data_IF_759004926739
#
_entry.id   IF_759004926739
#
_cell.length_a   1.000
_cell.length_b   1.000
_cell.length_c   1.000
_cell.angle_alpha   90.00
_cell.angle_beta   90.00
_cell.angle_gamma   90.00
#
_symmetry.space_group_name_H-M   'P 1'
#
loop_
_entity.id
_entity.type
_entity.pdbx_description
1 polymer ?
#
# COMPACT_ATOMS: atom_id res chain seq x y z
N UNK A 1 -2.05 34.81 10.84
CA UNK A 1 -2.06 33.51 10.12
C UNK A 1 -2.34 33.46 8.76
N UNK A 2 -3.58 34.17 8.14
CA UNK A 2 -3.89 34.25 6.72
C UNK A 2 -3.74 32.96 5.72
N UNK A 3 -4.20 31.91 7.02
CA UNK A 3 -4.39 30.52 6.08
C UNK A 3 -4.72 30.64 4.71
N UNK A 4 -3.88 29.07 4.35
CA UNK A 4 -4.34 28.74 2.51
C UNK A 4 -6.04 28.04 2.99
N UNK A 5 -6.39 27.55 3.64
CA UNK A 5 -7.22 27.02 4.33
C UNK A 5 -7.80 26.91 5.90
N UNK A 6 -8.74 26.94 6.52
CA UNK A 6 -9.32 26.06 7.18
C UNK A 6 -9.75 25.24 7.31
N UNK A 7 -9.25 24.28 8.25
CA UNK A 7 -9.68 22.63 8.21
C UNK A 7 -10.11 22.56 9.69
N UNK A 8 -10.97 22.39 9.90
CA UNK A 8 -11.64 21.76 11.37
C UNK A 8 -11.98 20.35 11.69
N UNK A 9 -11.59 20.07 13.22
CA UNK A 9 -11.95 19.18 13.13
C UNK A 9 -12.84 19.14 14.56
N UNK A 10 -14.38 18.79 14.49
CA UNK A 10 -15.02 19.35 15.45
C UNK A 10 -15.90 17.86 16.39
N UNK A 11 -15.73 18.45 17.72
CA UNK A 11 -16.34 17.12 18.34
C UNK A 11 -17.73 17.21 19.33
N UNK A 12 -18.88 17.44 18.85
CA UNK A 12 -20.16 17.36 19.07
C UNK A 12 -20.08 16.98 20.97
N UNK A 13 -20.84 17.92 21.39
CA UNK A 13 -20.67 17.89 23.52
C UNK A 13 -22.55 17.67 23.32
N UNK A 14 -22.93 16.52 23.51
CA UNK A 14 -24.19 16.04 24.69
C UNK A 14 -24.81 15.82 23.51
N UNK A 15 -25.93 14.93 23.83
CA UNK A 15 -26.56 14.20 22.48
C UNK A 15 -27.97 15.38 22.31
N UNK A 16 -28.53 15.66 23.67
CA UNK A 16 -29.72 16.93 23.75
C UNK A 16 -29.55 18.25 23.17
N UNK A 17 -28.10 18.84 23.17
CA UNK A 17 -27.30 19.86 22.56
C UNK A 17 -27.11 19.60 21.04
N UNK A 18 -26.58 18.47 20.26
CA UNK A 18 -26.56 18.17 19.17
C UNK A 18 -27.57 18.25 18.54
N UNK A 19 -28.67 17.31 18.58
CA UNK A 19 -29.97 17.61 18.57
C UNK A 19 -30.43 19.17 18.67
N UNK A 20 -30.62 19.85 19.30
CA UNK A 20 -31.02 21.08 19.63
C UNK A 20 -30.72 21.95 18.67
N UNK A 21 -29.34 22.09 18.28
CA UNK A 21 -28.20 22.75 17.62
C UNK A 21 -27.89 22.20 16.21
N UNK A 22 -28.33 21.16 15.53
CA UNK A 22 -27.69 20.83 14.46
C UNK A 22 -27.68 21.59 13.47
N UNK A 23 -29.05 22.58 13.14
CA UNK A 23 -29.29 23.40 12.27
C UNK A 23 -28.19 24.74 12.21
N UNK A 24 -28.33 25.15 13.13
CA UNK A 24 -27.36 26.30 13.97
C UNK A 24 -25.63 25.35 13.28
N UNK A 25 -25.59 25.00 14.00
CA UNK A 25 -24.02 24.02 14.21
C UNK A 25 -23.41 23.90 11.93
N UNK A 26 -24.59 23.52 11.53
CA UNK A 26 -24.78 23.14 10.02
C UNK A 26 -23.96 24.61 9.18
N UNK A 27 -24.71 26.04 9.99
CA UNK A 27 -24.09 26.74 9.10
C UNK A 27 -23.24 27.52 9.89
N UNK A 28 -23.22 27.60 10.92
CA UNK A 28 -22.06 28.47 11.57
C UNK A 28 -20.58 27.25 10.91
N UNK A 29 -20.47 25.84 10.94
CA UNK A 29 -19.72 25.43 10.06
C UNK A 29 -19.32 25.60 8.44
N UNK A 30 -19.88 26.14 8.03
CA UNK A 30 -20.11 26.50 6.16
C UNK A 30 -18.67 27.61 6.69
N UNK A 31 -18.20 28.25 7.53
CA UNK A 31 -16.93 29.29 7.30
C UNK A 31 -15.62 28.61 7.64
N UNK A 32 -15.75 26.94 7.67
CA UNK A 32 -14.64 26.17 7.56
C UNK A 32 -14.48 25.81 5.82
N UNK A 33 -13.13 25.68 5.49
CA UNK A 33 -13.28 24.96 3.96
C UNK A 33 -13.30 23.58 4.09
N UNK A 34 -12.98 22.61 5.17
CA UNK A 34 -12.70 21.25 5.62
C UNK A 34 -13.36 20.44 6.93
N UNK A 35 -13.86 20.33 6.99
CA UNK A 35 -14.93 19.67 8.25
C UNK A 35 -14.26 18.21 8.53
N UNK A 36 -13.95 17.73 9.73
CA UNK A 36 -14.33 16.44 10.30
C UNK A 36 -15.13 16.79 11.48
N UNK A 37 -16.26 15.64 11.70
CA UNK A 37 -16.67 15.60 12.51
C UNK A 37 -16.61 13.89 13.58
N UNK A 38 -16.59 14.15 14.50
CA UNK A 38 -16.20 12.95 15.73
C UNK A 38 -17.88 12.22 15.83
N UNK A 39 -17.80 11.37 16.35
CA UNK A 39 -19.19 10.96 16.91
C UNK A 39 -19.12 11.85 18.84
N UNK A 40 -20.57 11.92 19.35
CA UNK A 40 -20.82 12.73 20.06
C UNK A 40 -20.04 12.27 21.28
N UNK A 41 -19.71 13.62 22.20
CA UNK A 41 -19.27 13.36 23.29
C UNK A 41 -20.41 13.59 24.40
N UNK A 42 -20.52 11.94 24.83
CA UNK A 42 -21.84 12.00 25.60
C UNK A 42 -22.05 12.59 26.95
N UNK A 43 -20.85 13.05 27.40
CA UNK A 43 -21.05 14.09 29.05
C UNK A 43 -22.15 13.10 30.05
N UNK A 44 -21.70 11.75 30.18
CA UNK A 44 -22.96 11.20 31.24
C UNK A 44 -24.47 11.35 30.24
N UNK A 45 -24.29 11.59 29.11
CA UNK A 45 -25.76 11.40 28.80
C UNK A 45 -25.74 10.40 28.01
N UNK A 46 -27.55 9.57 28.68
CA UNK A 46 -27.85 8.09 27.59
C UNK A 46 -27.49 8.73 25.89
N UNK A 47 -27.28 7.65 25.30
CA UNK A 47 -27.63 8.07 23.52
C UNK A 47 -29.18 8.17 23.27
N UNK A 48 -29.32 9.29 22.55
CA UNK A 48 -30.57 9.49 22.23
C UNK A 48 -30.83 8.92 21.03
N UNK A 49 -31.92 8.05 20.24
CA UNK A 49 -32.00 7.52 19.11
C UNK A 49 -32.25 7.99 17.37
N UNK A 50 -30.69 7.99 17.24
CA UNK A 50 -31.01 8.58 15.63
C UNK A 50 -30.17 10.06 15.87
N UNK A 51 -29.23 10.09 16.71
CA UNK A 51 -28.54 10.95 17.55
C UNK A 51 -26.87 11.00 17.62
N UNK A 52 -26.89 11.28 16.70
CA UNK A 52 -24.76 10.80 16.48
C UNK A 52 -24.38 12.15 15.95
N UNK A 53 -22.88 12.04 15.50
CA UNK A 53 -21.60 13.10 15.07
C UNK A 53 -22.46 12.95 13.75
N UNK A 54 -23.05 11.98 12.70
CA UNK A 54 -23.93 12.08 11.49
C UNK A 54 -24.84 13.45 11.54
N UNK A 55 -25.42 13.06 12.64
CA UNK A 55 -26.99 14.26 12.73
C UNK A 55 -26.03 15.39 12.08
N UNK A 56 -25.15 15.93 12.24
CA UNK A 56 -23.98 17.38 12.11
C UNK A 56 -23.40 16.97 10.87
N UNK A 57 -23.39 16.01 10.04
CA UNK A 57 -22.85 15.77 9.17
C UNK A 57 -23.85 15.82 7.76
N UNK A 58 -24.93 15.46 8.73
CA UNK A 58 -25.88 15.75 7.76
C UNK A 58 -26.64 17.29 7.81
N UNK A 59 -26.57 18.16 8.81
CA UNK A 59 -26.92 19.33 8.88
C UNK A 59 -26.08 20.24 8.11
N UNK A 60 -24.96 19.83 8.28
CA UNK A 60 -23.75 21.04 7.40
C UNK A 60 -24.10 20.65 5.71
N UNK A 61 -24.29 19.78 4.99
CA UNK A 61 -24.34 19.31 3.86
C UNK A 61 -25.76 20.05 3.36
N UNK A 62 -26.89 19.87 4.17
CA UNK A 62 -27.86 20.60 3.71
C UNK A 62 -27.65 22.57 3.80
N UNK A 63 -26.65 22.92 3.91
CA UNK A 63 -26.51 24.38 4.03
C UNK A 63 -25.60 25.06 3.41
N UNK A 64 -24.80 23.68 2.85
CA UNK A 64 -23.79 24.16 1.58
C UNK A 64 -22.90 22.67 1.21
N UNK A 65 -21.65 23.41 0.40
CA UNK A 65 -21.42 22.20 -0.17
C UNK A 65 -20.01 21.63 0.31
N UNK A 66 -19.44 22.28 1.42
CA UNK A 66 -18.28 22.01 1.72
C UNK A 66 -18.38 20.99 2.14
N UNK A 67 -16.71 20.67 2.17
CA UNK A 67 -16.05 18.93 2.48
C UNK A 67 -16.27 18.08 3.80
N UNK A 68 -17.46 17.56 4.04
CA UNK A 68 -17.91 17.23 5.41
C UNK A 68 -17.32 15.79 5.72
N UNK A 69 -16.46 15.06 7.10
CA UNK A 69 -16.21 13.75 6.66
C UNK A 69 -16.81 13.28 8.36
N UNK A 70 -17.65 11.98 8.42
CA UNK A 70 -17.59 11.68 9.57
C UNK A 70 -16.65 10.87 9.87
N UNK A 71 -15.96 10.81 10.98
CA UNK A 71 -15.36 10.14 11.92
C UNK A 71 -15.20 10.10 12.96
N UNK A 72 -15.97 8.83 13.08
CA UNK A 72 -16.56 8.50 14.56
C UNK A 72 -15.70 8.19 15.82
N UNK A 73 -14.82 7.27 15.28
CA UNK A 73 -13.73 7.29 16.04
C UNK A 73 -13.19 8.06 16.97
N UNK A 74 -12.63 9.35 17.79
CA UNK A 74 -12.21 9.77 18.19
C UNK A 74 -10.15 9.37 18.27
N UNK A 75 -10.05 7.95 18.56
CA UNK A 75 -8.85 7.46 18.95
C UNK A 75 -7.77 7.40 17.39
N UNK A 76 -8.94 7.30 16.47
CA UNK A 76 -8.25 7.27 15.32
C UNK A 76 -8.82 8.73 14.22
N UNK A 77 -9.08 9.29 14.97
CA UNK A 77 -9.60 10.54 14.05
C UNK A 77 -8.42 11.56 13.21
N UNK A 78 -6.94 11.19 14.16
CA UNK A 78 -6.00 12.07 13.69
C UNK A 78 -5.47 11.27 12.43
N UNK A 79 -5.94 10.23 12.15
CA UNK A 79 -5.46 9.41 10.65
C UNK A 79 -5.73 10.12 9.21
N UNK A 80 -7.32 10.26 9.77
CA UNK A 80 -8.23 11.16 8.88
C UNK A 80 -7.90 12.10 8.17
N UNK A 81 -7.61 13.48 9.71
CA UNK A 81 -7.53 14.37 9.51
C UNK A 81 -6.07 14.59 8.99
N UNK A 82 -4.98 14.29 9.58
CA UNK A 82 -3.73 14.24 9.09
C UNK A 82 -3.45 13.77 7.64
N UNK A 83 -3.95 12.96 7.03
CA UNK A 83 -3.67 12.95 5.87
C UNK A 83 -4.37 13.76 4.58
N UNK A 84 -5.27 14.94 5.10
CA UNK A 84 -5.85 15.26 4.68
C UNK A 84 -4.96 17.13 4.64
N UNK A 85 -4.27 17.15 5.73
CA UNK A 85 -3.95 18.27 5.87
C UNK A 85 -2.67 18.97 4.67
N UNK A 86 -2.60 19.82 3.72
CA UNK A 86 -1.97 20.50 3.05
C UNK A 86 -0.56 21.79 3.36
N UNK A 87 0.20 22.16 3.21
CA UNK A 87 1.02 23.46 3.50
C UNK A 87 0.53 24.58 3.72
N UNK A 88 0.26 25.39 4.44
CA UNK A 88 -0.48 26.31 4.69
C UNK A 88 -1.75 26.00 5.14
N UNK A 89 -1.93 24.89 5.77
CA UNK A 89 -3.87 24.77 5.87
C UNK A 89 -3.09 25.36 7.55
N UNK A 90 -4.90 25.72 8.22
CA UNK A 90 -5.04 26.24 9.46
C UNK A 90 -5.78 25.10 10.15
N UNK A 91 -5.10 23.96 11.10
CA UNK A 91 -6.18 22.81 11.77
C UNK A 91 -6.43 23.48 13.03
N UNK A 92 -7.95 23.66 12.90
CA UNK A 92 -8.40 23.99 14.50
C UNK A 92 -9.43 22.36 15.10
N UNK A 93 -9.11 22.40 16.06
CA UNK A 93 -9.95 21.70 16.76
C UNK A 93 -10.78 22.06 17.89
N UNK A 94 -11.95 21.76 17.30
CA UNK A 94 -13.27 22.32 18.03
C UNK A 94 -13.88 21.37 19.01
N UNK A 95 -14.72 22.10 20.49
CA UNK A 95 -15.39 20.76 20.79
C UNK A 95 -15.49 20.70 22.27
N UNK A 96 -15.78 19.25 22.91
CA UNK A 96 -15.82 18.97 24.42
C UNK A 96 -14.85 17.91 24.02
N UNK A 97 -14.00 17.36 25.64
CA UNK A 97 -13.60 16.20 25.80
C UNK A 97 -11.85 16.68 25.27
N UNK A 98 -11.59 15.45 24.60
CA UNK A 98 -10.08 15.48 24.02
C UNK A 98 -9.79 15.39 22.76
N UNK A 99 -10.60 16.21 22.07
CA UNK A 99 -10.65 16.34 20.90
C UNK A 99 -9.11 17.23 20.38
N UNK A 100 -8.74 17.67 21.23
CA UNK A 100 -7.72 18.37 21.03
C UNK A 100 -5.91 17.79 21.17
N UNK A 101 -5.95 16.13 21.77
CA UNK A 101 -5.11 15.51 21.88
C UNK A 101 -5.21 14.91 20.10
N UNK A 102 -5.80 15.12 19.60
CA UNK A 102 -5.93 14.48 18.21
C UNK A 102 -5.07 15.51 17.09
N UNK A 103 -5.18 16.88 17.02
CA UNK A 103 -4.44 17.87 17.27
C UNK A 103 -2.80 17.76 18.03
N UNK A 104 -2.58 17.46 18.88
CA UNK A 104 -0.74 17.57 19.50
C UNK A 104 -0.66 15.95 19.10
N UNK A 105 -1.15 14.81 18.63
CA UNK A 105 -0.84 13.32 17.37
C UNK A 105 -0.19 13.95 16.30
N UNK A 106 -0.74 15.18 15.55
CA UNK A 106 -0.72 15.55 14.05
C UNK A 106 0.74 16.32 14.30
N UNK A 107 0.53 17.47 14.93
CA UNK A 107 1.53 18.42 15.40
C UNK A 107 3.00 17.56 15.85
N UNK A 108 3.32 16.31 15.96
CA UNK A 108 4.37 16.01 16.77
C UNK A 108 4.99 14.71 15.39
N UNK A 109 3.98 14.53 14.97
CA UNK A 109 4.05 13.38 13.64
C UNK A 109 4.31 14.52 12.15
N UNK A 110 3.80 15.68 12.52
CA UNK A 110 4.04 16.78 11.56
C UNK A 110 5.84 17.00 11.41
N UNK A 111 5.96 17.45 12.56
CA UNK A 111 7.84 17.79 12.84
C UNK A 111 8.22 16.48 12.37
N UNK A 112 7.92 15.31 12.55
CA UNK A 112 9.20 14.25 12.37
C UNK A 112 9.15 14.38 10.50
N UNK A 113 7.82 14.38 10.29
CA UNK A 113 7.86 14.22 8.72
C UNK A 113 8.39 15.51 7.83
N UNK A 114 8.31 17.04 8.62
CA UNK A 114 8.97 18.07 8.24
C UNK A 114 10.47 17.91 8.19
N UNK A 115 10.85 17.20 9.20
CA UNK A 115 12.13 17.24 9.79
C UNK A 115 12.85 16.07 8.62
N UNK A 116 12.19 15.03 8.24
CA UNK A 116 12.43 13.98 6.93
C UNK A 116 12.99 14.92 5.51
N UNK A 117 11.60 15.91 5.53
CA UNK A 117 11.72 16.76 4.10
C UNK A 117 12.75 17.84 3.82
N UNK A 118 12.71 18.45 4.93
CA UNK A 118 13.40 19.63 4.82
C UNK A 118 15.14 19.71 5.12
N UNK A 119 15.69 18.42 5.32
CA UNK A 119 16.85 18.40 5.28
C UNK A 119 17.55 17.69 4.35
N UNK A 120 16.74 17.49 3.28
CA UNK A 120 17.40 17.35 2.02
C UNK A 120 16.81 18.41 1.06
N UNK A 121 17.18 18.77 -0.50
CA UNK A 121 17.05 20.24 -1.36
C UNK A 121 15.17 19.83 -1.59
N UNK A 122 14.38 20.79 -2.09
CA UNK A 122 13.30 20.64 -2.20
C UNK A 122 13.25 19.67 -3.38
N UNK A 123 11.89 19.05 -3.27
CA UNK A 123 11.65 18.13 -4.57
C UNK A 123 12.26 16.46 -4.61
N UNK A 124 13.08 16.79 -3.89
CA UNK A 124 14.01 15.17 -3.57
C UNK A 124 13.01 14.31 -3.05
N UNK A 125 12.35 14.29 -1.84
CA UNK A 125 11.67 13.84 -0.72
C UNK A 125 10.01 14.52 -0.95
N UNK A 126 8.86 13.68 -1.18
CA UNK A 126 7.80 13.85 -1.11
C UNK A 126 7.36 12.68 0.41
N UNK A 127 6.63 13.93 1.52
CA UNK A 127 5.83 12.81 2.30
C UNK A 127 4.81 13.57 2.76
N UNK A 128 3.98 12.56 3.05
CA UNK A 128 2.33 12.49 3.41
C UNK A 128 2.59 11.95 4.93
N UNK A 129 1.37 11.85 6.20
CA UNK A 129 0.92 11.79 7.30
C UNK A 129 -0.19 10.33 6.85
N UNK A 130 -0.18 9.67 7.77
CA UNK A 130 -1.17 8.73 7.34
C UNK A 130 -2.05 8.16 6.27
N UNK A 131 -0.87 7.96 5.44
CA UNK A 131 -1.63 7.26 3.60
C UNK A 131 -2.05 6.21 3.77
N UNK A 132 -3.47 6.14 3.45
CA UNK A 132 -4.26 5.24 3.36
C UNK A 132 -3.27 3.56 2.55
N UNK A 133 -3.04 2.56 2.94
CA UNK A 133 -2.46 1.46 2.33
C UNK A 133 -2.86 1.09 1.51
N UNK A 134 -4.69 1.06 1.57
CA UNK A 134 -5.43 1.04 0.37
C UNK A 134 -5.38 0.95 -0.84
N UNK A 135 -4.69 2.45 -0.66
CA UNK A 135 -4.23 3.26 -2.21
C UNK A 135 -3.14 2.84 -2.66
N UNK A 136 -2.46 1.84 -2.31
CA UNK A 136 -0.94 1.40 -2.63
C UNK A 136 -0.98 -0.22 -2.37
N UNK A 137 -1.68 -0.87 -2.02
CA UNK A 137 -2.05 -2.56 -2.12
C UNK A 137 -3.10 -2.77 -3.27
N UNK A 138 -2.63 -3.61 -4.19
CA UNK A 138 -3.23 -4.04 -5.25
C UNK A 138 -4.48 -5.09 -5.45
N UNK A 139 -4.82 -5.22 -3.55
CA UNK A 139 -5.90 -5.88 -2.61
C UNK A 139 -6.62 -5.11 -2.35
N UNK A 140 -6.63 -3.28 -2.40
CA UNK A 140 -7.36 -2.62 -2.17
C UNK A 140 -7.50 -2.34 -0.51
N UNK A 141 -6.66 -2.89 0.21
CA UNK A 141 -6.85 -2.91 1.85
C UNK A 141 -5.38 -2.16 2.19
N UNK A 142 -5.72 -1.80 3.60
CA UNK A 142 -4.97 -1.67 4.32
C UNK A 142 -4.71 -0.41 5.28
N UNK A 143 -4.95 -0.14 6.49
CA UNK A 143 -4.44 1.01 7.22
C UNK A 143 -3.90 2.11 6.50
N UNK A 144 -3.59 2.85 7.68
CA UNK A 144 -2.90 4.29 7.45
C UNK A 144 -1.27 3.63 7.75
N UNK A 145 -0.41 4.36 6.34
CA UNK A 145 1.00 4.60 7.02
C UNK A 145 1.48 5.64 7.64
N UNK A 146 2.28 5.82 8.95
CA UNK A 146 2.65 7.28 9.80
C UNK A 146 2.99 7.97 8.72
N UNK A 147 4.40 7.59 8.62
CA UNK A 147 4.80 8.40 7.15
C UNK A 147 5.22 7.88 6.08
N UNK A 148 4.56 7.86 5.12
CA UNK A 148 4.28 7.52 3.63
C UNK A 148 5.62 8.90 3.09
N UNK A 149 6.76 8.07 2.80
CA UNK A 149 7.46 8.66 2.07
C UNK A 149 7.94 8.35 0.57
N UNK A 150 8.14 9.51 -0.28
CA UNK A 150 8.37 9.30 -1.69
C UNK A 150 9.77 9.58 -2.41
N UNK A 151 11.10 8.93 -2.39
CA UNK A 151 12.24 9.42 -2.68
C UNK A 151 12.47 10.09 -3.77
N UNK A 152 12.99 10.18 -4.82
CA UNK A 152 13.62 10.75 -6.31
C UNK A 152 14.59 10.31 -6.63
N UNK A 153 15.46 10.17 -5.64
CA UNK A 153 17.14 9.78 -5.65
C UNK A 153 17.76 8.63 -4.93
N UNK A 154 18.74 8.56 -5.45
CA UNK A 154 19.24 6.74 -4.57
C UNK A 154 19.84 7.57 -3.23
N UNK A 155 20.50 9.08 -3.27
CA UNK A 155 20.68 9.98 -1.98
C UNK A 155 20.05 9.96 -1.02
N UNK A 156 18.78 11.06 -1.45
CA UNK A 156 17.26 10.47 -0.86
C UNK A 156 16.98 9.64 0.03
N UNK A 157 16.47 8.36 -0.80
CA UNK A 157 17.04 7.09 -0.45
C UNK A 157 17.46 6.56 0.33
N UNK A 158 18.70 6.89 0.60
CA UNK A 158 19.91 6.52 1.56
C UNK A 158 19.96 7.51 3.19
N UNK A 159 19.75 8.77 2.96
CA UNK A 159 19.08 9.38 3.54
C UNK A 159 17.90 9.02 4.58
N UNK A 160 16.87 8.72 3.99
CA UNK A 160 15.66 8.25 4.83
C UNK A 160 16.09 6.73 5.81
N UNK A 161 16.19 6.08 5.26
CA UNK A 161 17.07 4.63 5.76
C UNK A 161 17.55 5.27 6.84
N UNK A 162 18.63 6.01 7.15
CA UNK A 162 19.95 6.40 7.58
C UNK A 162 19.09 7.25 8.46
N UNK A 163 17.92 8.12 8.25
CA UNK A 163 17.88 9.34 9.70
C UNK A 163 16.98 8.14 9.97
N UNK A 164 15.87 7.07 9.46
CA UNK A 164 14.87 6.65 10.43
C UNK A 164 15.75 5.54 11.39
N UNK A 165 17.00 4.92 10.72
CA UNK A 165 17.53 4.46 11.84
C UNK A 165 18.00 4.82 12.98
N UNK A 166 18.76 5.84 12.80
CA UNK A 166 19.17 6.61 13.75
C UNK A 166 18.57 7.21 14.82
N UNK A 167 17.24 7.60 14.35
CA UNK A 167 16.28 7.58 15.49
C UNK A 167 15.12 6.76 15.77
N UNK A 168 15.00 5.40 15.79
CA UNK A 168 14.31 4.17 16.38
C UNK A 168 13.47 4.53 14.93
N UNK A 169 13.17 4.76 14.08
CA UNK A 169 11.59 4.85 13.62
C UNK A 169 12.06 3.62 12.95
N UNK A 170 10.77 2.47 13.00
CA UNK A 170 10.85 1.40 11.85
C UNK A 170 10.72 1.52 10.29
N UNK A 171 11.34 1.07 9.54
CA UNK A 171 11.58 1.59 8.39
C UNK A 171 11.17 0.24 7.15
N UNK A 172 9.72 0.81 6.58
CA UNK A 172 9.32 -0.73 5.71
C UNK A 172 9.41 0.09 3.95
N UNK A 173 9.95 -0.55 3.32
CA UNK A 173 10.21 -0.39 1.58
C UNK A 173 9.05 -1.11 1.12
N UNK A 174 8.11 -0.32 0.36
CA UNK A 174 6.96 -1.03 -0.44
C UNK A 174 7.09 -0.83 -1.82
N UNK A 175 7.01 -1.68 -2.51
CA UNK A 175 6.59 -1.31 -4.03
C UNK A 175 5.31 -1.58 -4.45
N UNK A 176 4.41 -1.35 -5.16
CA UNK A 176 2.95 -1.76 -5.66
C UNK A 176 2.36 -2.36 -5.09
N UNK A 177 2.99 -3.27 -3.67
CA UNK A 177 1.95 -3.98 -2.81
C UNK A 177 0.80 -5.10 -3.35
N UNK A 178 1.57 -5.62 -4.75
CA UNK A 178 0.84 -7.04 -5.51
C UNK A 178 1.37 -7.88 -4.56
N UNK A 179 1.99 -7.78 -3.50
CA UNK A 179 2.12 -9.14 -2.37
C UNK A 179 1.95 -8.85 -0.95
N UNK A 180 1.38 -7.72 -0.67
CA UNK A 180 0.98 -7.37 0.10
C UNK A 180 -0.48 -7.30 0.76
N UNK A 181 -1.02 -7.89 2.21
CA UNK A 181 -1.56 -7.74 3.02
C UNK A 181 -1.73 -6.62 4.08
N UNK A 182 -2.11 -5.69 3.93
CA UNK A 182 -1.72 -4.50 5.28
C UNK A 182 -2.67 -4.43 6.07
N UNK A 183 -2.76 -4.60 7.26
CA UNK A 183 -4.01 -5.14 8.48
C UNK A 183 -3.99 -3.58 7.93
N UNK A 184 -5.62 -3.53 9.04
CA UNK A 184 -6.29 -2.66 9.42
C UNK A 184 -5.47 -1.29 10.31
N UNK A 185 -5.05 -1.48 11.26
CA UNK A 185 -4.53 -0.50 12.26
C UNK A 185 -3.02 0.37 11.49
N UNK A 186 -2.68 -0.12 10.33
CA UNK A 186 -1.78 0.67 9.89
C UNK A 186 -0.17 -0.10 9.98
N UNK A 187 0.14 0.82 9.03
CA UNK A 187 2.35 0.56 9.33
C UNK A 187 2.85 1.66 10.45
N UNK A 188 3.20 1.53 11.05
CA UNK A 188 4.17 2.55 12.06
C UNK A 188 5.17 2.16 11.55
N UNK A 189 5.82 3.88 11.47
CA UNK A 189 7.07 4.45 11.40
C UNK A 189 7.37 4.86 9.63
N UNK A 190 8.12 4.77 9.02
CA UNK A 190 8.49 4.91 7.95
C UNK A 190 8.32 3.77 6.47
N UNK A 191 7.02 4.27 5.64
CA UNK A 191 7.05 3.56 4.88
C UNK A 191 7.19 4.31 3.54
N UNK A 192 8.93 3.85 3.12
CA UNK A 192 9.53 4.40 1.59
C UNK A 192 8.90 3.93 0.63
N UNK A 193 8.42 4.31 -0.85
CA UNK A 193 7.75 3.92 -1.84
C UNK A 193 8.58 4.79 -2.47
N UNK A 194 10.03 3.91 -3.57
CA UNK A 194 11.07 4.86 -4.50
C UNK A 194 9.79 4.57 -5.69
N UNK A 195 9.10 5.56 -6.07
CA UNK A 195 8.17 5.17 -7.48
C UNK A 195 8.25 6.73 -7.91
N UNK A 196 9.33 7.65 -7.83
CA UNK A 196 9.87 8.84 -8.61
C UNK A 196 10.87 9.03 -9.16
N UNK A 197 11.36 10.25 -9.64
CA UNK A 197 12.75 10.01 -10.57
C UNK A 197 13.40 8.95 -10.69
N UNK A 198 14.88 8.84 -10.49
CA UNK A 198 15.50 7.82 -11.15
C UNK A 198 15.00 6.63 -10.94
N UNK A 199 14.05 5.85 -9.63
CA UNK A 199 13.33 5.20 -9.79
C UNK A 199 12.00 4.48 -10.64
N UNK A 200 11.41 5.56 -11.35
CA UNK A 200 10.75 5.45 -12.05
C UNK A 200 10.96 5.42 -13.75
N UNK A 201 12.40 5.46 -13.87
CA UNK A 201 13.51 5.88 -15.37
C UNK A 201 13.63 4.16 -16.15
N UNK A 202 13.80 4.00 -17.25
CA UNK A 202 13.96 3.02 -18.03
C UNK A 202 14.86 3.53 -19.42
N UNK A 203 16.01 2.80 -18.93
CA UNK A 203 16.97 3.12 -20.12
C UNK A 203 17.30 1.72 -21.13
N UNK A 204 17.45 1.63 -22.18
CA UNK A 204 18.38 0.67 -22.96
C UNK A 204 19.44 0.91 -23.50
N UNK A 205 20.79 0.56 -22.96
CA UNK A 205 21.87 0.42 -23.45
C UNK A 205 22.10 0.49 -25.43
N UNK A 206 23.37 0.69 -26.10
CA UNK A 206 23.57 0.36 -26.94
C UNK A 206 24.52 -1.53 -27.45
N UNK A 207 24.40 -1.92 -25.82
CA UNK A 207 24.66 -3.14 -26.14
C UNK A 207 23.16 -4.14 -26.16
N UNK A 208 22.52 -3.76 -25.80
CA UNK A 208 20.85 -4.67 -25.34
C UNK A 208 20.48 -4.83 -24.22
N UNK A 209 21.40 -3.81 -23.31
CA UNK A 209 20.89 -4.12 -21.51
C UNK A 209 20.08 -2.97 -21.35
N UNK A 210 18.84 -3.30 -20.90
CA UNK A 210 17.97 -2.60 -20.00
C UNK A 210 18.14 -2.05 -18.39
N UNK A 211 18.46 -1.33 -18.61
CA UNK A 211 18.50 -0.45 -16.56
C UNK A 211 16.94 -0.08 -16.33
N UNK A 212 16.80 -0.51 -15.70
CA UNK A 212 15.68 0.09 -14.57
C UNK A 212 15.74 0.16 -13.20
N UNK A 213 15.28 1.50 -12.97
CA UNK A 213 14.84 1.48 -11.39
C UNK A 213 13.47 0.93 -10.63
N UNK A 214 14.40 0.70 -9.10
CA UNK A 214 12.87 0.23 -8.66
C UNK A 214 11.88 0.15 -8.23
N UNK A 215 11.11 1.06 -8.72
CA UNK A 215 9.85 1.46 -9.30
C UNK A 215 9.29 1.43 -10.41
N UNK A 216 9.91 1.24 -11.57
CA UNK A 216 9.48 0.80 -12.74
C UNK A 216 8.59 -0.74 -12.92
N UNK A 217 7.33 -0.25 -13.15
CA UNK A 217 6.60 -1.67 -13.35
C UNK A 217 7.00 -2.42 -14.35
N UNK A 218 6.45 -3.60 -13.98
CA UNK A 218 7.13 -4.95 -14.73
C UNK A 218 6.69 -4.65 -16.07
N UNK A 219 5.63 -4.19 -16.54
CA UNK A 219 5.09 -3.82 -17.93
C UNK A 219 5.53 -3.38 -18.27
N UNK A 220 5.97 -2.00 -17.50
CA UNK A 220 6.84 -1.01 -18.53
C UNK A 220 8.27 -1.36 -18.89
N UNK A 221 8.95 -1.79 -18.01
CA UNK A 221 9.89 -2.74 -18.49
C UNK A 221 10.17 -3.61 -19.48
N UNK A 222 9.05 -4.89 -19.60
CA UNK A 222 8.66 -5.27 -20.74
C UNK A 222 8.21 -4.98 -22.01
N UNK A 223 7.78 -3.15 -21.72
CA UNK A 223 7.33 -2.63 -23.17
C UNK A 223 8.88 -1.73 -23.70
N UNK A 224 9.31 -0.80 -22.97
CA UNK A 224 10.87 -0.89 -23.37
C UNK A 224 11.76 -1.39 -24.15
N UNK A 225 12.09 -2.80 -23.29
CA UNK A 225 12.22 -3.94 -24.14
C UNK A 225 12.30 -3.98 -25.41
N UNK A 226 10.69 -4.70 -25.56
CA UNK A 226 10.24 -5.05 -26.87
C UNK A 226 10.43 -4.21 -27.82
N UNK A 227 10.04 -2.82 -27.66
CA UNK A 227 10.01 -1.13 -28.28
C UNK A 227 11.36 -1.30 -28.61
N UNK A 228 12.93 -1.89 -28.00
CA UNK A 228 14.19 -2.10 -28.77
C UNK A 228 14.45 -2.97 -29.94
N UNK A 229 13.29 -4.28 -29.45
CA UNK A 229 13.35 -5.66 -30.54
C UNK A 229 14.18 -5.94 -29.38
N UNK A 230 14.19 -5.71 -27.91
CA UNK A 230 14.54 -7.01 -27.15
C UNK A 230 13.39 -7.93 -26.63
N UNK A 231 13.90 -9.08 -26.82
CA UNK A 231 13.26 -10.46 -26.34
C UNK A 231 12.76 -11.30 -25.43
N UNK A 232 12.61 -12.15 -24.35
CA UNK A 232 12.64 -12.43 -23.04
C UNK A 232 11.89 -11.82 -21.94
N UNK A 233 11.08 -10.66 -22.23
CA UNK A 233 10.27 -9.73 -20.93
C UNK A 233 9.23 -9.86 -20.49
N UNK A 234 8.72 -10.88 -22.04
CA UNK A 234 7.35 -10.76 -22.18
C UNK A 234 6.40 -11.62 -20.92
N UNK A 235 6.58 -12.42 -20.21
CA UNK A 235 6.42 -13.36 -19.34
C UNK A 235 6.11 -11.83 -18.05
N UNK A 236 7.14 -10.84 -17.65
CA UNK A 236 6.94 -9.44 -17.08
C UNK A 236 5.39 -9.03 -17.21
N UNK A 237 4.79 -8.88 -18.53
CA UNK A 237 3.52 -8.38 -18.85
C UNK A 237 2.55 -8.11 -17.77
N UNK A 238 2.06 -9.62 -17.16
CA UNK A 238 1.15 -10.03 -16.60
C UNK A 238 1.39 -9.86 -15.20
N UNK A 239 2.41 -9.47 -14.94
CA UNK A 239 2.61 -9.46 -13.31
C UNK A 239 2.55 -8.43 -12.59
N UNK A 240 1.55 -8.08 -12.06
CA UNK A 240 1.59 -6.82 -11.08
C UNK A 240 2.41 -6.47 -10.47
N UNK A 241 3.11 -5.86 -10.40
CA UNK A 241 3.92 -5.51 -9.33
C UNK A 241 5.56 -4.18 -10.07
N UNK A 242 6.83 -3.76 -9.48
CA UNK A 242 7.77 -3.44 -9.83
C UNK A 242 8.82 -3.99 -9.82
N UNK A 243 10.02 -3.25 -10.20
CA UNK A 243 11.28 -3.86 -10.39
C UNK A 243 11.72 -4.49 -9.01
N UNK A 244 11.59 -3.70 -7.77
CA UNK A 244 12.45 -3.81 -6.80
C UNK A 244 11.74 -4.98 -5.95
N UNK A 245 9.86 -5.03 -5.89
CA UNK A 245 9.84 -6.22 -5.48
C UNK A 245 9.81 -7.69 -6.54
N UNK A 246 10.09 -7.23 -7.61
CA UNK A 246 10.32 -8.55 -8.69
C UNK A 246 11.59 -8.59 -8.16
N UNK A 247 13.04 -8.18 -7.75
CA UNK A 247 13.97 -8.54 -7.19
C UNK A 247 13.96 -9.12 -5.65
N UNK A 248 13.22 -8.79 -4.91
CA UNK A 248 13.41 -9.11 -3.50
C UNK A 248 12.62 -10.51 -3.61
N UNK A 249 11.60 -10.98 -4.33
CA UNK A 249 10.77 -12.09 -3.99
C UNK A 249 11.42 -13.21 -5.52
N UNK A 250 12.64 -12.21 -5.94
CA UNK A 250 13.09 -13.40 -7.67
C UNK A 250 11.25 -13.97 -8.01
N UNK A 251 11.17 -12.82 -8.48
CA UNK A 251 9.27 -13.04 -9.02
C UNK A 251 9.21 -13.81 -10.37
N UNK A 252 8.79 -14.49 -10.74
CA UNK A 252 8.26 -15.34 -11.58
C UNK A 252 7.32 -16.07 -12.58
N UNK A 253 7.30 -16.13 -13.46
CA UNK A 253 5.92 -16.61 -14.57
C UNK A 253 6.67 -17.16 -15.59
N UNK A 254 5.79 -18.17 -16.67
CA UNK A 254 6.25 -18.90 -17.59
C UNK A 254 7.66 -19.47 -17.67
N UNK A 255 8.32 -20.01 -16.57
CA UNK A 255 9.43 -20.90 -16.43
C UNK A 255 10.27 -20.21 -16.10
N UNK A 256 10.14 -18.68 -16.33
CA UNK A 256 11.46 -17.73 -16.04
C UNK A 256 11.42 -17.36 -14.86
N UNK A 257 12.28 -16.58 -13.93
CA UNK A 257 12.48 -15.81 -12.86
C UNK A 257 13.29 -14.72 -13.41
N UNK A 258 13.03 -13.72 -12.31
CA UNK A 258 13.68 -12.53 -12.25
C UNK A 258 15.28 -12.47 -12.38
N UNK A 259 15.64 -13.24 -11.83
CA UNK A 259 17.35 -13.33 -12.00
C UNK A 259 17.94 -13.93 -12.90
N UNK A 260 17.11 -14.66 -13.72
CA UNK A 260 17.50 -15.02 -14.95
C UNK A 260 18.19 -14.48 -15.98
N UNK A 261 17.47 -13.13 -16.01
CA UNK A 261 17.72 -12.01 -16.83
C UNK A 261 18.24 -10.74 -16.46
N UNK A 262 18.65 -10.87 -14.95
CA UNK A 262 19.50 -10.15 -14.03
C UNK A 262 20.81 -10.09 -14.45
N UNK A 263 21.32 -8.99 -14.72
CA UNK A 263 23.06 -8.59 -14.82
C UNK A 263 23.39 -8.30 -13.89
N UNK A 264 22.98 -7.31 -13.02
CA UNK A 264 23.88 -6.46 -11.83
C UNK A 264 22.70 -6.25 -11.30
N UNK A 265 22.69 -5.60 -9.54
CA UNK A 265 21.70 -4.97 -8.97
C UNK A 265 22.43 -3.89 -8.41
N UNK A 266 21.88 -2.78 -8.68
CA UNK A 266 22.29 -1.93 -7.11
C UNK A 266 21.32 -1.67 -5.88
N UNK A 267 21.93 -2.00 -4.97
CA UNK A 267 21.26 -1.43 -3.23
C UNK A 267 21.79 -0.57 -2.57
N UNK A 268 21.16 0.09 -2.00
CA UNK A 268 21.56 0.33 -0.56
C UNK A 268 21.98 -0.64 0.64
N UNK A 269 23.16 -0.96 1.24
CA UNK A 269 23.79 -1.96 2.24
C UNK A 269 23.07 -1.37 3.38
N UNK A 270 23.10 -2.36 4.50
CA UNK A 270 22.90 -2.60 5.57
C UNK A 270 23.94 -1.47 6.29
N UNK A 271 25.50 -1.15 6.11
CA UNK A 271 25.89 0.05 6.11
C UNK A 271 25.63 1.21 5.71
N UNK A 272 24.32 1.14 5.17
CA UNK A 272 23.81 2.39 4.24
C UNK A 272 24.75 2.82 3.09
N UNK A 273 25.61 2.32 2.89
CA UNK A 273 26.37 2.28 1.23
C UNK A 273 25.87 1.91 0.30
N UNK A 274 25.95 2.27 -0.88
CA UNK A 274 24.89 2.36 -1.89
C UNK A 274 26.31 1.02 -2.90
N UNK A 275 25.93 0.13 -3.36
CA UNK A 275 27.10 -1.08 -4.20
C UNK A 275 26.23 -1.23 -5.11
N UNK A 276 27.34 -1.58 -5.97
CA UNK A 276 26.63 -2.39 -7.40
C UNK A 276 27.27 -4.12 -7.36
N UNK A 277 26.32 -5.08 -7.49
CA UNK A 277 27.12 -6.43 -7.27
C UNK A 277 26.43 -7.27 -8.77
N UNK A 278 27.34 -7.84 -9.68
CA UNK A 278 26.84 -8.28 -10.71
C UNK A 278 26.22 -9.50 -9.56
N UNK A 279 25.77 -10.64 -11.17
CA UNK A 279 24.55 -11.45 -10.73
C UNK A 279 25.39 -12.37 -9.75
N UNK A 280 26.14 -12.79 -10.39
CA UNK A 280 27.22 -14.32 -9.99
C UNK A 280 27.42 -13.99 -8.10
N UNK A 281 26.94 -12.75 -7.84
CA UNK A 281 27.54 -12.48 -6.04
C UNK A 281 26.35 -12.49 -5.37
N UNK A 282 24.85 -12.63 -6.01
CA UNK A 282 23.73 -12.36 -5.31
C UNK A 282 23.00 -13.75 -5.64
N UNK A 283 22.33 -14.60 -4.46
CA UNK A 283 21.99 -16.05 -4.13
C UNK A 283 20.57 -15.74 -4.17
N UNK A 284 20.18 -16.06 -5.21
CA UNK A 284 18.62 -16.15 -5.66
C UNK A 284 17.88 -17.81 -5.58
N UNK A 285 17.18 -18.21 -5.44
CA UNK A 285 16.28 -19.16 -5.33
C UNK A 285 14.98 -18.76 -5.14
N UNK A 286 13.85 -20.02 -5.47
CA UNK A 286 12.68 -19.60 -5.73
C UNK A 286 11.71 -19.36 -4.90
N UNK A 287 11.60 -17.69 -5.23
CA UNK A 287 10.82 -16.94 -4.10
C UNK A 287 11.27 -16.08 -2.98
N UNK A 288 12.82 -16.35 -3.52
CA UNK A 288 13.25 -16.04 -1.88
C UNK A 288 15.08 -15.31 -2.31
N UNK A 289 15.72 -14.24 -2.11
CA UNK A 289 16.64 -13.57 -1.91
C UNK A 289 16.76 -12.75 -0.68
N UNK A 290 17.93 -13.95 -0.28
CA UNK A 290 18.43 -13.43 1.37
C UNK A 290 19.48 -12.33 1.43
N UNK A 291 20.02 -12.19 0.49
CA UNK A 291 20.67 -10.46 0.68
C UNK A 291 19.90 -9.30 0.39
N UNK A 292 18.97 -9.14 -0.35
CA UNK A 292 17.53 -8.38 -0.07
C UNK A 292 16.89 -8.31 0.98
N UNK A 293 17.20 -9.09 1.90
CA UNK A 293 16.18 -9.22 3.23
C UNK A 293 16.85 -7.78 3.92
N UNK A 294 17.73 -7.64 4.10
CA UNK A 294 18.06 -6.75 4.74
C UNK A 294 19.10 -5.50 3.23
N UNK A 295 18.91 -5.60 2.37
CA UNK A 295 19.55 -4.64 1.49
C UNK A 295 18.41 -4.30 0.61
N UNK A 296 18.12 -2.82 0.35
CA UNK A 296 17.06 -2.23 -0.92
C UNK A 296 17.83 -2.05 -2.38
N UNK A 297 17.08 -2.80 -2.87
CA UNK A 297 17.48 -2.43 -4.50
C UNK A 297 16.99 -1.09 -4.55
N UNK A 298 17.39 -0.70 -5.70
CA UNK A 298 18.02 0.40 -6.55
C UNK A 298 17.29 0.58 -7.72
N UNK A 299 18.12 -0.01 -8.22
CA UNK A 299 17.78 0.12 -9.57
C UNK A 299 18.73 -1.85 -10.12
N UNK A 300 18.06 -2.11 -11.45
CA UNK A 300 19.01 -3.94 -12.19
C UNK A 300 19.31 -2.91 -13.30
N UNK A 301 20.30 -3.90 -13.44
CA UNK A 301 20.57 -3.83 -15.66
C UNK A 301 19.86 -5.20 -15.78
N UNK A 302 18.90 -5.55 -16.88
CA UNK A 302 18.58 -6.60 -17.30
C UNK A 302 19.22 -6.88 -18.99
N UNK A 303 19.59 -8.51 -19.10
CA UNK A 303 19.62 -8.82 -20.17
C UNK A 303 18.82 -9.12 -21.18
N UNK A 304 18.19 -9.41 -22.25
CA UNK A 304 17.07 -10.05 -23.46
C UNK A 304 17.86 -10.65 -24.10
N UNK A 305 17.03 -11.35 -25.69
CA UNK A 305 17.48 -11.71 -26.21
C UNK A 305 17.12 -10.74 -27.51
N UNK A 306 18.29 -10.27 -28.56
CA UNK A 306 17.83 -9.62 -29.61
C UNK A 306 16.64 -10.46 -30.72
N UNK A 307 15.10 -10.08 -30.90
CA UNK A 307 14.18 -10.77 -31.27
C UNK A 307 13.31 -9.57 -32.47
N UNK A 308 12.82 -10.29 -33.32
CA UNK A 308 11.67 -9.90 -34.48
C UNK A 308 10.65 -8.95 -33.60
N UNK A 309 10.21 -8.05 -34.17
CA UNK A 309 9.05 -7.47 -33.36
C UNK A 309 7.70 -8.33 -33.22
N UNK A 310 7.70 -8.58 -34.44
CA UNK A 310 6.37 -10.08 -34.77
C UNK A 310 6.64 -11.04 -33.72
N UNK A 311 7.22 -11.63 -33.03
CA UNK A 311 7.81 -13.26 -32.25
C UNK A 311 7.92 -12.20 -30.56
N UNK A 312 8.20 -11.39 -30.39
CA UNK A 312 8.00 -10.47 -29.22
C UNK A 312 6.62 -10.02 -29.08
N UNK A 313 5.67 -9.33 -30.23
CA UNK A 313 4.38 -9.32 -29.97
C UNK A 313 3.31 -10.70 -29.71
N UNK A 314 3.82 -11.64 -30.59
CA UNK A 314 2.73 -13.01 -30.08
C UNK A 314 3.11 -13.40 -29.01
N UNK A 315 4.63 -13.75 -28.56
CA UNK A 315 4.67 -14.43 -27.34
C UNK A 315 4.38 -13.43 -25.71
N UNK A 316 4.06 -11.90 -26.49
CA UNK A 316 3.65 -10.94 -25.72
C UNK A 316 1.65 -11.49 -25.09
N UNK A 317 0.72 -11.24 -26.35
CA UNK A 317 -0.28 -11.67 -26.71
C UNK A 317 -0.83 -13.16 -25.87
N UNK A 318 -0.02 -13.74 -26.18
CA UNK A 318 -0.10 -15.22 -25.83
C UNK A 318 -0.34 -14.98 -23.59
N UNK A 319 1.50 -14.42 -23.39
CA UNK A 319 1.32 -14.52 -22.11
C UNK A 319 0.13 -13.41 -21.21
N UNK A 320 -0.12 -12.67 -22.06
CA UNK A 320 -1.88 -11.71 -21.69
C UNK A 320 -2.97 -12.60 -21.60
N UNK A 321 -3.17 -13.05 -22.73
CA UNK A 321 -4.13 -14.31 -22.95
C UNK A 321 -4.06 -15.13 -21.81
N UNK A 322 -2.89 -15.99 -21.75
CA UNK A 322 -3.17 -17.12 -20.91
C UNK A 322 -3.35 -16.67 -19.19
N UNK A 323 -2.72 -15.14 -19.11
CA UNK A 323 -3.27 -14.47 -17.12
C UNK A 323 -4.94 -14.41 -17.31
N UNK A 324 -5.37 -13.76 -18.15
CA UNK A 324 -7.14 -13.14 -18.37
C UNK A 324 -7.54 -14.93 -17.95
N UNK A 325 -7.34 -15.67 -18.87
CA UNK A 325 -8.12 -16.75 -18.59
C UNK A 325 -7.75 -17.05 -17.38
N UNK A 326 -7.29 -17.88 -16.60
CA UNK A 326 -6.25 -18.43 -15.32
C UNK A 326 -6.52 -17.79 -14.35
N UNK A 327 -6.55 -16.79 -14.34
CA UNK A 327 -6.45 -15.44 -13.15
C UNK A 327 -7.40 -14.67 -12.92
N UNK A 328 -8.01 -14.13 -11.66
CA UNK A 328 -9.10 -12.95 -11.68
C UNK A 328 -8.58 -11.38 -11.93
N UNK A 329 -9.61 -10.69 -12.28
CA UNK A 329 -9.02 -9.10 -13.00
C UNK A 329 -9.13 -8.77 -11.63
N UNK A 330 -10.01 -9.22 -10.68
CA UNK A 330 -10.19 -8.51 -9.02
C UNK A 330 -9.11 -8.43 -8.56
N UNK A 331 -9.74 -6.74 -7.53
CA UNK A 331 -8.55 -6.54 -6.80
C UNK A 331 -8.11 -7.76 -5.42
N UNK A 332 -6.83 -8.00 -6.19
CA UNK A 332 -6.21 -9.42 -5.30
C UNK A 332 -4.82 -9.23 -4.92
N UNK A 333 -3.96 -10.08 -4.06
CA UNK A 333 -2.20 -10.15 -3.88
C UNK A 333 -1.82 -10.93 -4.49
N UNK A 334 -2.49 -11.48 -5.64
CA UNK A 334 -1.88 -12.55 -6.49
C UNK A 334 -2.14 -14.50 -5.48
N UNK A 335 -1.42 -14.75 -5.60
CA UNK A 335 -1.65 -16.66 -5.08
C UNK A 335 -1.19 -15.90 -3.52
N UNK A 336 -2.32 -16.50 -2.65
CA UNK A 336 -2.85 -16.32 -1.14
C UNK A 336 -1.47 -17.27 -0.38
N UNK A 337 -1.45 -18.47 -0.85
CA UNK A 337 -1.08 -19.75 -0.65
C UNK A 337 0.48 -19.89 -1.22
N UNK A 338 1.21 -21.01 -0.67
CA UNK A 338 2.42 -21.38 -1.34
C UNK A 338 1.86 -22.74 -1.79
N UNK A 339 2.53 -23.33 -2.99
CA UNK A 339 2.13 -24.51 -3.14
C UNK A 339 2.98 -25.44 -2.59
N UNK A 340 1.84 -26.03 -1.56
CA UNK A 340 2.16 -27.31 -0.80
C UNK A 340 2.99 -28.58 -1.76
N UNK A 341 3.90 -29.01 -1.60
CA UNK A 341 4.63 -30.88 -2.23
C UNK A 341 3.24 -31.41 -2.88
N UNK A 342 2.71 -31.82 -2.18
CA UNK A 342 1.44 -32.80 -2.82
C UNK A 342 0.47 -32.21 -3.89
N UNK A 343 -0.03 -30.80 -3.31
CA UNK A 343 -0.55 -30.63 -4.46
C UNK A 343 -0.27 -29.25 -4.97
N UNK A 344 -1.01 -28.78 -5.97
CA UNK A 344 -1.36 -27.41 -5.99
C UNK A 344 -1.67 -26.56 -5.35
N UNK A 345 -1.88 -25.27 -4.46
CA UNK A 345 -2.62 -24.82 -3.17
C UNK A 345 -3.91 -24.30 -4.03
N UNK A 346 -4.39 -24.19 -5.45
CA UNK A 346 -5.55 -23.64 -6.21
C UNK A 346 -6.63 -24.91 -6.00
N UNK A 347 -5.79 -26.15 -6.48
CA UNK A 347 -5.86 -26.97 -6.82
C UNK A 347 -6.75 -27.84 -5.20
N UNK A 348 -6.51 -27.84 -4.41
CA UNK A 348 -6.64 -27.77 -2.92
C UNK A 348 -7.67 -27.50 -2.57
N UNK A 349 -7.66 -26.13 -2.78
CA UNK A 349 -8.83 -25.10 -1.94
C UNK A 349 -10.06 -25.56 -3.32
N UNK A 350 -10.04 -25.23 -4.76
CA UNK A 350 -11.02 -25.91 -5.51
C UNK A 350 -11.60 -27.55 -5.19
N UNK A 351 -10.83 -28.28 -4.72
CA UNK A 351 -11.06 -29.71 -4.54
C UNK A 351 -12.25 -29.85 -3.27
N UNK A 352 -11.95 -28.58 -1.81
CA UNK A 352 -12.53 -28.48 -0.91
C UNK A 352 -13.55 -27.76 -0.91
N UNK A 353 -14.28 -27.39 -2.44
CA UNK A 353 -15.92 -26.78 -2.64
C UNK A 353 -15.22 -25.19 -1.68
N UNK A 354 -14.18 -24.09 -1.94
CA UNK A 354 -14.39 -23.43 -1.28
C UNK A 354 -14.51 -21.77 -2.27
N UNK A 355 -14.11 -22.18 -3.37
CA UNK A 355 -14.49 -21.42 -4.71
C UNK A 355 -15.83 -20.44 -3.90
N UNK A 356 -16.11 -19.27 -4.49
CA UNK A 356 -16.91 -18.27 -3.66
C UNK A 356 -17.48 -17.71 -2.12
N UNK A 357 -16.98 -18.78 -1.51
CA UNK A 357 -16.95 -18.71 0.15
C UNK A 357 -16.39 -17.35 0.48
N UNK A 358 -17.31 -16.73 0.94
CA UNK A 358 -17.05 -14.92 1.48
C UNK A 358 -17.07 -15.07 3.10
N UNK A 359 -16.24 -13.65 3.03
CA UNK A 359 -16.01 -13.62 4.48
C UNK A 359 -16.26 -12.18 4.86
N UNK A 360 -17.51 -11.49 4.66
CA UNK A 360 -18.21 -9.80 4.77
C UNK A 360 -17.62 -9.77 3.25
N UNK A 361 -16.97 -9.02 2.68
CA UNK A 361 -16.58 -8.44 1.54
C UNK A 361 -15.18 -9.24 0.67
N UNK A 362 -14.60 -9.82 1.63
CA UNK A 362 -13.29 -10.87 0.72
C UNK A 362 -14.10 -12.07 0.68
N UNK A 363 -14.09 -12.65 -0.90
CA UNK A 363 -14.17 -13.59 -1.19
C UNK A 363 -13.48 -14.46 -2.05
N UNK A 364 -13.29 -16.32 -1.79
CA UNK A 364 -12.77 -17.18 -2.94
C UNK A 364 -12.79 -16.95 -4.03
N UNK A 365 -12.17 -16.61 -5.07
CA UNK A 365 -12.33 -16.45 -6.51
C UNK A 365 -12.93 -18.10 -7.18
N UNK A 366 -13.70 -17.46 -8.00
CA UNK A 366 -14.21 -17.96 -8.87
C UNK A 366 -13.45 -19.15 -10.32
N UNK A 367 -13.02 -17.71 -10.82
CA UNK A 367 -11.91 -18.14 -11.65
C UNK A 367 -10.70 -19.05 -11.17
N UNK A 368 -10.11 -18.63 -9.50
CA UNK A 368 -8.90 -19.29 -9.09
C UNK A 368 -8.78 -19.71 -7.79
N UNK A 369 -9.32 -20.64 -7.20
CA UNK A 369 -9.35 -21.12 -5.55
C UNK A 369 -7.43 -20.80 -4.86
N UNK A 370 -6.84 -20.56 -5.56
CA UNK A 370 -5.81 -19.85 -4.58
C UNK A 370 -5.67 -17.94 -4.51
N UNK A 371 -6.78 -17.84 -4.84
CA UNK A 371 -6.89 -16.13 -5.01
C UNK A 371 -8.42 -15.75 -4.16
N UNK A 372 -7.74 -14.75 -3.65
CA UNK A 372 -8.61 -13.91 -2.14
C UNK A 372 -8.64 -12.95 -3.25
N UNK A 373 -10.31 -12.06 -3.51
CA UNK A 373 -10.32 -10.93 -4.22
C UNK A 373 -11.47 -9.95 -3.20
N UNK A 374 -10.94 -8.99 -2.75
CA UNK A 374 -12.29 -8.08 -2.50
C UNK A 374 -13.22 -7.30 -3.79
N UNK A 375 -14.67 -7.58 -3.23
CA UNK A 375 -15.38 -7.49 -4.09
C UNK A 375 -15.74 -6.08 -3.79
N UNK A 376 -14.86 -5.60 -3.02
CA UNK A 376 -15.84 -4.04 -3.10
C UNK A 376 -15.68 -3.69 -1.68
N UNK A 377 -15.03 -2.94 -0.62
CA UNK A 377 -14.68 -2.57 0.59
C UNK A 377 -14.63 -3.29 1.75
N UNK A 378 -14.08 -4.45 1.37
CA UNK A 378 -13.13 -5.25 2.03
C UNK A 378 -12.01 -5.09 3.11
N UNK A 379 -12.23 -5.04 4.50
CA UNK A 379 -11.18 -5.01 5.65
C UNK A 379 -10.01 -5.86 4.97
N UNK A 380 -8.61 -5.86 5.85
CA UNK A 380 -8.03 -6.51 6.09
C UNK A 380 -8.38 -7.97 6.99
N UNK A 381 -9.01 -7.63 7.73
CA UNK A 381 -9.11 -8.48 8.94
C UNK A 381 -10.29 -9.43 8.82
N UNK A 382 -11.13 -9.14 7.42
CA UNK A 382 -12.35 -9.92 6.50
C UNK A 382 -11.12 -10.98 5.74
N UNK A 383 -10.63 -10.43 4.74
CA UNK A 383 -9.89 -11.91 4.30
C UNK A 383 -8.49 -12.38 4.96
N UNK A 384 -7.75 -11.94 6.17
CA UNK A 384 -7.39 -12.72 6.97
C UNK A 384 -8.18 -13.74 7.84
N UNK A 385 -8.97 -13.36 8.50
CA UNK A 385 -10.30 -14.39 8.58
C UNK A 385 -10.53 -15.65 7.77
N UNK A 386 -10.74 -15.14 6.51
CA UNK A 386 -11.05 -16.19 5.10
C UNK A 386 -10.04 -17.08 5.31
N UNK A 387 -8.37 -16.38 5.53
CA UNK A 387 -7.47 -17.15 5.15
C UNK A 387 -6.96 -18.37 6.10
N UNK A 388 -7.23 -17.70 7.56
CA UNK A 388 -7.66 -18.86 8.36
C UNK A 388 -8.57 -19.68 8.25
N UNK A 389 -9.74 -19.71 7.98
CA UNK A 389 -10.73 -20.73 7.75
C UNK A 389 -9.71 -21.39 6.82
N UNK A 390 -9.32 -21.36 5.48
CA UNK A 390 -9.47 -22.45 3.98
C UNK A 390 -8.03 -22.91 5.20
N UNK A 391 -7.00 -22.16 5.64
CA UNK A 391 -5.62 -23.14 6.55
C UNK A 391 -6.44 -23.79 7.78
N UNK A 392 -7.43 -23.81 8.51
CA UNK A 392 -8.12 -24.48 8.99
C UNK A 392 -9.10 -26.36 8.35
N UNK A 393 -9.81 -25.51 7.48
CA UNK A 393 -10.04 -26.53 6.58
C UNK A 393 -8.82 -27.61 5.72
N UNK A 394 -8.24 -26.55 5.30
CA UNK A 394 -7.05 -27.61 4.70
C UNK A 394 -6.66 -28.73 5.58
N UNK A 395 -5.95 -28.27 6.87
CA UNK A 395 -5.30 -28.93 8.20
C UNK A 395 -6.40 -29.88 8.64
N UNK A 396 -7.84 -30.13 8.58
CA UNK A 396 -8.81 -30.59 9.09
C UNK A 396 -8.98 -31.60 7.85
N UNK A 397 -9.15 -31.29 7.10
CA UNK A 397 -9.61 -32.31 5.75
C UNK A 397 -8.68 -32.91 5.06
N UNK A 398 -7.69 -32.47 4.95
CA UNK A 398 -6.77 -32.97 4.31
C UNK A 398 -5.27 -33.46 4.57
N UNK A 399 -5.06 -32.67 6.17
CA UNK A 399 -3.80 -33.02 6.68
C UNK A 399 -2.54 -31.67 5.92
N UNK A 400 -3.26 -31.11 5.62
CA UNK A 400 -2.29 -30.15 4.61
C UNK A 400 -1.94 -28.51 5.69
N UNK A 401 -0.92 -28.01 6.01
CA UNK A 401 -0.50 -27.16 6.53
C UNK A 401 -0.39 -26.15 5.44
N UNK A 402 -1.22 -25.24 5.45
CA UNK A 402 -1.13 -24.23 4.07
C UNK A 402 -0.30 -23.04 4.84
N UNK A 403 0.56 -22.32 4.37
CA UNK A 403 1.81 -21.44 4.51
C UNK A 403 1.37 -20.29 3.58
N UNK A 404 1.00 -18.99 4.02
CA UNK A 404 1.05 -17.48 3.46
C UNK A 404 2.08 -17.27 2.23
N UNK A 405 1.98 -17.15 0.78
CA UNK A 405 2.85 -16.71 0.22
C UNK A 405 3.09 -14.50 0.60
N UNK A 406 1.62 -14.13 0.27
CA UNK A 406 1.14 -13.06 0.63
C UNK A 406 1.94 -12.48 1.96
N UNK A 407 2.67 -11.27 1.70
CA UNK A 407 3.22 -10.58 3.08
C UNK A 407 2.15 -10.13 3.99
N UNK A 408 1.78 -10.51 4.95
CA UNK A 408 0.78 -10.02 6.26
C UNK A 408 2.11 -8.67 6.98
N UNK A 409 1.20 -7.30 7.22
CA UNK A 409 1.96 -6.59 7.36
C UNK A 409 1.30 -5.50 7.94
N UNK A 410 2.34 -4.59 9.27
CA UNK A 410 1.10 -3.52 10.25
C UNK A 410 0.29 -4.68 11.00
N UNK A 411 -0.22 -3.80 11.83
CA UNK A 411 -1.23 -3.57 13.35
C UNK A 411 -2.29 -3.98 13.03
N UNK A 412 -2.63 -4.85 14.22
CA UNK A 412 -4.10 -5.09 13.80
C UNK A 412 -4.92 -4.02 14.73
N UNK A 413 -4.37 -2.88 15.71
CA UNK A 413 -5.19 -1.96 16.09
C UNK A 413 -4.30 -0.46 15.67
N UNK A 414 -5.07 0.59 15.41
CA UNK A 414 -4.07 1.72 15.32
C UNK A 414 -3.43 2.49 16.77
N UNK A 415 -2.31 2.32 16.62
CA UNK A 415 -1.35 2.56 18.44
C UNK A 415 -0.10 3.61 17.90
N UNK A 416 -0.52 4.18 16.71
CA UNK A 416 0.58 5.37 16.65
C UNK A 416 -0.72 6.61 16.44
#
# INVERSE_FOLDING_TARGET
LKPGRVVVLFQPHRYTRTQALADDFGKVLQAADRIFITDVYAASEKPIEGISGQTLVDAVQKHGDIRVNYVPDLATAHHAVGNALEPGDLLITLGAGNVHEVGTKIAADLKVLEEMRGLMPDGEIEGRLYEPMKKHTTMLVGGPAQYWMEPHGFYAFAFLVSYCRERGIPVRVVGRGSNLLVRDGGIRGAVIHPSGGVFSEVTVDGKGHVTAGAGVRLKKLASAAGGHGIGGFEWMEGIPGNVGGALRMNAGAMGLETFDQVVRVTFLDEDGVIRTREREEITASYRNVPELRRNFALQAVFKGKPDKPENIKARWEESRDKRRSSQPIAASAGCVFKNPDVIAAGRLVDSMGLKGTSVGKASVSESHGNFIVNTGGASATEILTLIESIQAKAKAERYVDLETEVKILGEDEPDF
#
